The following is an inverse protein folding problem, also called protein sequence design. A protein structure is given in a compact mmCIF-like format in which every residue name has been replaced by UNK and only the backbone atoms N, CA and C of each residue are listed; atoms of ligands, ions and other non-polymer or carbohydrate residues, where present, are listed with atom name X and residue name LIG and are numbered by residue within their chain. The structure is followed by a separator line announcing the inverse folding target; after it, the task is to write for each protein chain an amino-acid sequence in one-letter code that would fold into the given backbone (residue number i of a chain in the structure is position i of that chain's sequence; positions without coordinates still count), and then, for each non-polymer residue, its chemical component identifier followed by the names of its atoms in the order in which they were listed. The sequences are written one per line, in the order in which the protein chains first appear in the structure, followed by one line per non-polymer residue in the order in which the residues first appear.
data_IF_970610708935
#
_entry.id   IF_970610708935
#
_cell.length_a   1.000
_cell.length_b   1.000
_cell.length_c   1.000
_cell.angle_alpha   90.00
_cell.angle_beta   90.00
_cell.angle_gamma   90.00
#
_symmetry.space_group_name_H-M   'P 1'
#
loop_
_entity.id
_entity.type
_entity.pdbx_description
1 polymer ?
#
# COMPACT_ATOMS: atom_id res chain seq x y z
N UNK A 1 -23.20 -55.35 5.16
CA UNK A 1 -23.42 -53.74 4.80
C UNK A 1 -22.12 -52.92 5.16
N UNK A 2 -21.51 -52.77 3.75
CA UNK A 2 -20.25 -51.74 3.86
C UNK A 2 -20.95 -50.34 3.28
N UNK A 3 -20.96 -49.86 4.68
CA UNK A 3 -21.60 -48.14 3.80
C UNK A 3 -20.56 -47.29 3.65
N UNK A 4 -19.76 -47.33 2.42
CA UNK A 4 -18.94 -46.48 1.57
C UNK A 4 -19.09 -45.35 1.90
N UNK A 5 -18.32 -44.91 2.65
CA UNK A 5 -17.78 -43.02 2.85
C UNK A 5 -17.35 -42.67 1.49
N UNK A 6 -17.76 -42.00 0.55
CA UNK A 6 -17.34 -41.54 -0.24
C UNK A 6 -16.55 -40.14 0.39
N UNK A 7 -15.76 -40.46 0.82
CA UNK A 7 -15.00 -39.42 1.95
C UNK A 7 -14.67 -38.16 0.26
N UNK A 8 -15.27 -37.31 0.05
CA UNK A 8 -15.19 -36.45 -0.98
C UNK A 8 -13.58 -35.99 -0.40
N UNK A 9 -12.58 -35.95 -1.50
CA UNK A 9 -11.77 -35.62 -1.16
C UNK A 9 -11.47 -33.97 -1.65
N UNK A 10 -11.08 -32.99 -0.49
CA UNK A 10 -10.55 -31.90 -0.36
C UNK A 10 -9.55 -31.15 -0.74
N UNK A 11 -9.40 -30.40 -1.81
CA UNK A 11 -8.09 -30.12 -2.21
C UNK A 11 -7.69 -28.49 -1.53
N UNK A 12 -7.08 -28.53 -0.71
CA UNK A 12 -6.50 -26.90 -0.19
C UNK A 12 -5.29 -26.97 -0.32
N UNK A 13 -5.72 -25.15 -1.21
CA UNK A 13 -4.67 -24.41 -1.88
C UNK A 13 -4.36 -23.28 -0.03
N UNK A 14 -3.38 -23.08 0.25
CA UNK A 14 -2.87 -22.09 1.00
C UNK A 14 -2.15 -20.64 0.40
N UNK A 15 -2.81 -19.61 0.32
CA UNK A 15 -1.63 -18.34 -0.38
C UNK A 15 -1.25 -17.98 0.97
N UNK A 16 -0.11 -17.82 1.42
CA UNK A 16 0.45 -16.70 2.13
C UNK A 16 1.48 -15.85 2.39
N UNK A 17 1.49 -14.67 2.71
CA UNK A 17 2.76 -14.31 3.04
C UNK A 17 4.31 -14.63 3.19
N UNK A 18 5.51 -14.73 2.51
CA UNK A 18 6.71 -15.16 3.00
C UNK A 18 6.72 -15.16 4.81
N UNK A 19 6.49 -16.03 5.30
CA UNK A 19 6.72 -16.30 6.92
C UNK A 19 7.87 -17.14 7.51
N UNK A 20 8.72 -16.53 8.33
CA UNK A 20 9.39 -17.63 8.94
C UNK A 20 9.51 -19.50 9.19
N UNK A 21 8.15 -19.23 10.05
CA UNK A 21 7.52 -20.80 10.13
C UNK A 21 6.75 -21.58 9.23
N UNK A 22 7.00 -21.05 7.71
CA UNK A 22 6.27 -21.84 6.75
C UNK A 22 6.30 -23.24 6.70
N UNK A 23 7.59 -24.17 7.37
CA UNK A 23 7.65 -25.27 7.40
C UNK A 23 6.05 -26.17 8.62
N UNK A 24 6.27 -25.28 9.62
CA UNK A 24 5.41 -25.59 10.71
C UNK A 24 3.91 -25.85 10.31
N UNK A 25 3.82 -24.80 9.16
CA UNK A 25 2.11 -24.05 8.17
C UNK A 25 1.53 -25.43 7.38
N UNK A 26 2.44 -25.63 6.70
CA UNK A 26 2.69 -26.79 5.47
C UNK A 26 2.38 -28.18 6.37
N UNK A 27 2.59 -28.47 7.63
CA UNK A 27 2.47 -29.88 8.44
C UNK A 27 1.79 -29.53 8.88
N UNK A 28 0.86 -28.90 9.54
CA UNK A 28 -0.54 -27.98 9.70
C UNK A 28 -1.35 -28.62 8.66
N UNK A 29 -1.32 -27.63 7.69
CA UNK A 29 -2.18 -28.20 6.53
C UNK A 29 -1.93 -29.89 5.54
N UNK A 30 -0.75 -30.87 6.08
CA UNK A 30 -0.70 -31.69 5.74
C UNK A 30 -0.09 -32.13 4.10
N UNK A 31 0.27 -30.71 3.91
CA UNK A 31 0.55 -30.44 2.41
C UNK A 31 1.81 -31.40 2.18
N UNK A 32 1.30 -31.76 0.59
CA UNK A 32 2.66 -32.74 0.09
C UNK A 32 3.90 -31.73 -0.37
N UNK A 33 3.16 -30.55 -0.62
CA UNK A 33 3.72 -29.30 -1.46
C UNK A 33 3.50 -27.86 -0.96
N UNK A 34 5.04 -27.55 -0.99
CA UNK A 34 5.04 -26.08 -0.75
C UNK A 34 5.71 -25.50 -1.66
N UNK A 35 5.66 -24.11 -1.75
CA UNK A 35 6.69 -23.27 -2.39
C UNK A 35 7.15 -21.67 -1.71
N UNK A 36 8.09 -21.73 -1.37
CA UNK A 36 8.61 -20.71 -0.56
C UNK A 36 9.60 -19.29 -1.96
N UNK A 37 8.68 -18.53 -1.80
CA UNK A 37 9.10 -17.28 -2.93
C UNK A 37 9.79 -16.13 -2.13
N UNK A 38 11.10 -15.72 -1.58
CA UNK A 38 11.79 -14.79 -1.40
C UNK A 38 11.82 -13.60 -1.75
N UNK A 39 12.05 -12.54 -1.05
CA UNK A 39 11.68 -10.69 -1.85
C UNK A 39 11.99 -11.08 -3.84
N UNK A 40 13.21 -11.67 -3.81
CA UNK A 40 13.57 -11.90 -5.40
C UNK A 40 12.34 -12.15 -6.45
N UNK A 41 11.49 -13.19 -6.03
CA UNK A 41 10.36 -13.42 -6.63
C UNK A 41 9.30 -12.44 -7.46
N UNK A 42 9.61 -10.91 -6.11
CA UNK A 42 8.64 -10.45 -6.53
C UNK A 42 8.54 -9.82 -8.10
N UNK A 43 7.40 -9.50 -8.62
CA UNK A 43 7.88 -9.38 -10.57
C UNK A 43 8.26 -7.60 -10.39
N UNK A 44 7.87 -7.00 -9.24
CA UNK A 44 8.62 -5.51 -9.25
C UNK A 44 9.35 -5.75 -7.83
N UNK A 45 10.66 -5.33 -7.92
CA UNK A 45 11.40 -5.23 -6.92
C UNK A 45 11.06 -3.88 -6.19
N UNK A 46 10.64 -4.29 -4.66
CA UNK A 46 10.20 -3.01 -3.46
C UNK A 46 11.47 -2.42 -2.90
N UNK A 47 11.78 -1.10 -2.97
CA UNK A 47 12.37 -0.42 -1.87
C UNK A 47 11.34 -0.28 -0.77
N UNK A 48 11.91 -0.05 0.36
CA UNK A 48 11.46 0.43 1.75
C UNK A 48 12.07 1.31 2.71
N UNK A 49 11.68 2.37 3.37
CA UNK A 49 12.58 3.38 3.62
C UNK A 49 11.43 3.53 5.09
N UNK A 50 12.32 3.41 6.41
CA UNK A 50 11.74 3.04 7.58
C UNK A 50 11.92 5.01 8.01
N UNK A 51 11.04 5.49 8.40
CA UNK A 51 10.87 7.03 8.61
C UNK A 51 10.24 6.73 10.25
N UNK A 52 11.59 6.75 11.29
CA UNK A 52 10.65 7.18 12.93
C UNK A 52 10.77 8.61 12.89
N UNK A 53 9.54 9.10 13.39
CA UNK A 53 9.55 10.51 13.48
C UNK A 53 9.17 10.56 15.18
N UNK A 54 10.25 11.37 16.21
CA UNK A 54 10.69 11.56 17.44
C UNK A 54 9.68 12.10 18.10
N UNK A 55 9.33 11.78 18.91
CA UNK A 55 8.49 12.92 19.81
C UNK A 55 7.55 12.34 20.68
N UNK A 56 6.85 12.86 21.83
CA UNK A 56 6.16 12.11 23.12
C UNK A 56 4.31 12.02 22.81
N UNK A 57 4.11 10.92 22.43
CA UNK A 57 2.79 10.39 22.00
C UNK A 57 1.71 11.50 23.00
N UNK A 58 0.76 12.08 21.62
CA UNK A 58 -0.85 12.72 21.77
C UNK A 58 0.15 13.76 21.93
N UNK A 59 1.28 14.75 21.03
CA UNK A 59 1.45 15.93 21.48
C UNK A 59 1.34 16.54 20.06
N UNK A 60 0.81 17.59 19.55
CA UNK A 60 0.38 18.29 18.21
C UNK A 60 1.40 18.32 17.11
N UNK A 61 2.84 18.33 18.20
CA UNK A 61 4.19 18.75 17.03
C UNK A 61 4.63 16.83 16.66
N UNK A 62 3.62 15.81 17.53
CA UNK A 62 4.44 14.92 16.95
C UNK A 62 3.39 14.86 15.12
N UNK A 63 2.39 14.94 15.12
CA UNK A 63 1.77 14.84 14.40
C UNK A 63 2.06 16.34 13.22
N UNK A 64 2.38 17.29 13.19
CA UNK A 64 2.79 18.14 12.65
C UNK A 64 3.92 17.98 11.82
N UNK A 65 4.88 17.11 12.70
CA UNK A 65 6.40 16.53 12.42
C UNK A 65 5.56 15.30 11.18
N UNK A 66 4.88 14.65 11.48
CA UNK A 66 4.21 13.34 10.48
C UNK A 66 3.87 13.64 9.13
N UNK A 67 3.07 14.81 9.14
CA UNK A 67 2.40 15.44 8.31
C UNK A 67 3.03 16.44 7.48
N UNK A 68 4.78 16.71 7.65
CA UNK A 68 5.40 17.58 7.09
C UNK A 68 6.43 16.69 6.33
N UNK A 69 6.97 15.38 7.36
CA UNK A 69 7.45 14.20 6.86
C UNK A 69 6.69 13.51 5.30
N UNK A 70 5.49 13.10 5.83
CA UNK A 70 5.03 12.79 4.40
C UNK A 70 4.65 13.76 3.30
N UNK A 71 4.24 14.85 3.64
CA UNK A 71 4.33 15.95 2.30
C UNK A 71 5.58 15.80 1.63
N UNK A 72 6.77 16.12 2.71
CA UNK A 72 8.07 15.73 1.66
C UNK A 72 8.62 14.79 0.75
N UNK A 73 8.29 13.72 1.66
CA UNK A 73 8.41 11.88 0.45
C UNK A 73 6.99 12.19 -0.40
N UNK A 74 5.80 12.26 -0.27
CA UNK A 74 4.89 12.81 -1.49
C UNK A 74 5.52 13.40 -2.12
N UNK A 75 5.75 14.84 -1.94
CA UNK A 75 6.75 15.45 -3.14
C UNK A 75 7.54 14.97 -4.06
N UNK A 76 8.67 14.55 -3.12
CA UNK A 76 9.75 13.96 -4.06
C UNK A 76 9.85 12.85 -4.77
N UNK A 77 8.16 12.30 -4.52
CA UNK A 77 8.04 11.19 -5.50
C UNK A 77 7.33 11.52 -6.55
N UNK A 78 6.68 12.69 -6.15
CA UNK A 78 5.85 12.82 -7.38
C UNK A 78 6.61 14.19 -8.43
N UNK A 79 7.63 14.72 -8.07
CA UNK A 79 8.56 15.09 -8.83
C UNK A 79 9.46 14.25 -9.70
N UNK A 80 9.43 12.74 -9.37
CA UNK A 80 9.84 12.14 -10.10
C UNK A 80 9.04 11.29 -10.86
N UNK A 81 7.67 12.01 -11.18
CA UNK A 81 6.47 11.30 -12.16
C UNK A 81 6.06 9.98 -11.05
N UNK A 82 6.26 9.39 -9.86
CA UNK A 82 5.76 8.48 -9.11
C UNK A 82 4.07 9.09 -9.10
N UNK A 83 3.37 8.02 -8.91
CA UNK A 83 2.18 8.12 -8.27
C UNK A 83 1.90 7.68 -6.68
N UNK A 84 1.27 8.20 -5.77
CA UNK A 84 1.52 8.02 -4.47
C UNK A 84 0.18 7.67 -3.72
N UNK A 85 0.33 6.68 -2.59
CA UNK A 85 -0.69 6.17 -2.53
C UNK A 85 -0.44 6.62 -0.57
N UNK A 86 -1.20 6.90 -0.06
CA UNK A 86 -0.89 7.55 1.38
C UNK A 86 -2.00 6.53 2.23
N UNK A 87 -1.58 5.54 3.16
CA UNK A 87 -2.65 5.12 4.18
C UNK A 87 -2.34 5.49 5.19
N UNK A 88 -3.87 5.73 5.79
CA UNK A 88 -4.14 6.37 7.22
C UNK A 88 -5.12 5.14 7.57
N UNK A 89 -4.77 5.56 9.24
CA UNK A 89 -6.00 4.77 10.26
C UNK A 89 -7.30 4.85 10.32
N UNK A 90 -7.95 5.99 9.51
CA UNK A 90 -9.45 6.46 10.42
C UNK A 90 -9.55 6.95 8.64
N UNK A 91 -10.81 6.76 8.43
CA UNK A 91 -12.03 7.51 7.14
C UNK A 91 -11.74 8.96 7.11
N UNK A 92 -11.82 9.97 8.64
CA UNK A 92 -11.95 11.31 9.00
C UNK A 92 -10.24 11.78 8.75
N UNK A 93 -9.52 10.83 8.63
CA UNK A 93 -7.84 11.60 8.27
C UNK A 93 -7.86 11.55 6.80
N UNK A 94 -8.49 10.31 6.27
CA UNK A 94 -8.25 10.69 4.88
C UNK A 94 -8.16 11.76 4.00
N UNK A 95 -9.72 12.32 4.49
CA UNK A 95 -10.05 13.63 4.20
C UNK A 95 -8.66 14.79 4.87
N UNK A 96 -8.44 14.67 6.25
CA UNK A 96 -7.77 15.70 6.78
C UNK A 96 -6.36 15.55 6.28
N UNK A 97 -5.57 14.41 6.03
CA UNK A 97 -4.88 14.57 5.19
C UNK A 97 -4.48 15.12 3.98
N UNK A 98 -5.21 15.09 3.10
CA UNK A 98 -5.64 14.93 1.93
C UNK A 98 -5.45 16.60 1.56
N UNK A 99 -6.23 17.10 2.56
CA UNK A 99 -6.49 18.89 2.59
C UNK A 99 -5.10 19.26 3.28
N UNK A 100 -4.58 18.46 4.31
CA UNK A 100 -3.33 19.16 4.66
C UNK A 100 -2.25 19.37 3.62
N UNK A 101 -1.94 18.15 2.84
CA UNK A 101 -1.17 18.08 1.50
C UNK A 101 -1.68 19.03 1.08
N UNK A 102 -2.61 19.44 0.34
CA UNK A 102 -3.14 20.35 -0.19
C UNK A 102 -2.81 21.97 0.39
N UNK A 103 -2.76 22.15 1.42
CA UNK A 103 -2.62 23.57 1.80
C UNK A 103 -0.92 23.39 2.12
N UNK A 104 -0.16 22.55 2.23
CA UNK A 104 0.93 22.24 2.18
C UNK A 104 1.71 22.72 0.68
N UNK A 105 1.15 22.09 -0.12
CA UNK A 105 1.36 22.44 -1.48
C UNK A 105 1.29 23.54 -2.15
N UNK A 106 -0.33 24.35 -2.15
CA UNK A 106 -0.84 24.94 -2.00
C UNK A 106 0.46 26.51 -1.44
N UNK A 107 0.70 26.42 0.00
CA UNK A 107 1.45 27.25 0.77
C UNK A 107 2.84 27.29 -0.37
N UNK A 108 3.93 26.13 -0.40
CA UNK A 108 4.86 25.94 -1.14
C UNK A 108 5.09 26.32 -2.52
N UNK A 109 3.79 26.50 -3.13
CA UNK A 109 3.82 26.59 -4.77
C UNK A 109 4.30 25.32 -5.84
N UNK A 110 4.18 24.22 -4.86
CA UNK A 110 4.07 22.91 -5.91
C UNK A 110 2.80 22.38 -6.16
N UNK A 111 2.15 22.90 -6.03
CA UNK A 111 0.84 22.35 -7.09
C UNK A 111 0.14 21.39 -8.08
N UNK A 112 1.92 22.52 -8.91
CA UNK A 112 1.65 21.62 -10.62
C UNK A 112 2.41 20.29 -10.33
N UNK A 113 3.08 20.04 -9.63
CA UNK A 113 3.82 18.79 -8.99
C UNK A 113 2.85 17.43 -9.18
N UNK A 114 1.49 18.00 -8.56
CA UNK A 114 0.10 16.88 -8.14
C UNK A 114 -0.80 17.08 -9.47
N UNK A 115 -0.41 17.81 -10.49
CA UNK A 115 -1.66 17.64 -11.49
C UNK A 115 -1.65 16.82 -12.54
N UNK A 116 -2.83 16.19 -13.12
CA UNK A 116 -2.58 15.10 -13.32
C UNK A 116 -3.46 15.46 -15.24
N UNK A 117 -3.75 16.45 -15.51
CA UNK A 117 -4.07 17.40 -16.21
C UNK A 117 -2.99 16.92 -17.69
N UNK A 118 -1.79 16.55 -17.99
CA UNK A 118 -1.25 15.78 -18.74
C UNK A 118 -1.02 14.62 -19.02
N UNK A 119 -1.39 13.84 -17.78
CA UNK A 119 -1.20 12.69 -17.96
C UNK A 119 -2.55 11.74 -18.80
N UNK A 120 -1.93 11.24 -20.01
CA UNK A 120 -2.91 10.76 -21.21
C UNK A 120 -3.88 9.72 -20.88
N UNK A 121 -4.16 8.81 -19.69
CA UNK A 121 -5.57 8.39 -18.91
C UNK A 121 -6.21 9.10 -18.53
N UNK A 122 -5.81 10.66 -17.79
CA UNK A 122 -6.76 11.74 -17.18
C UNK A 122 -7.31 12.21 -18.80
N UNK A 123 -6.84 12.26 -19.98
CA UNK A 123 -7.03 12.57 -21.05
C UNK A 123 -8.40 11.96 -22.03
N UNK A 124 -7.86 10.76 -21.64
CA UNK A 124 -9.01 9.34 -22.23
C UNK A 124 -10.03 9.33 -21.27
N UNK A 125 -10.11 9.41 -20.11
CA UNK A 125 -11.29 9.80 -19.41
C UNK A 125 -12.37 10.80 -19.27
N UNK A 126 -11.68 11.86 -19.42
CA UNK A 126 -11.97 13.26 -19.99
C UNK A 126 -13.18 12.92 -21.35
N UNK A 127 -12.46 12.17 -22.06
CA UNK A 127 -13.56 11.88 -23.40
C UNK A 127 -14.41 11.16 -23.49
N UNK A 128 -14.14 10.19 -22.61
CA UNK A 128 -15.52 9.33 -22.35
C UNK A 128 -16.58 10.27 -21.15
N UNK A 129 -16.37 11.01 -20.79
CA UNK A 129 -17.58 11.65 -19.75
C UNK A 129 -18.22 12.55 -20.15
N UNK A 130 -18.10 13.33 -21.75
CA UNK A 130 -18.47 13.73 -22.61
C UNK A 130 -19.64 13.33 -23.76
N UNK A 131 -19.50 12.16 -23.71
CA UNK A 131 -19.95 11.31 -24.27
C UNK A 131 -21.64 10.80 -23.48
#
# INVERSE_FOLDING_TARGET
MSGGINSILIHVVGLSATLPNYIDVADFLGSIGFFYFDSSFHPVPLEQHFIGIRGKPNLPQLRQNLDRITFDKVLELSREGHQVMVFVHARKETVQSAQTLWEMAMMEGALDNFSTQEHLQFIQLGRHRNE
#
